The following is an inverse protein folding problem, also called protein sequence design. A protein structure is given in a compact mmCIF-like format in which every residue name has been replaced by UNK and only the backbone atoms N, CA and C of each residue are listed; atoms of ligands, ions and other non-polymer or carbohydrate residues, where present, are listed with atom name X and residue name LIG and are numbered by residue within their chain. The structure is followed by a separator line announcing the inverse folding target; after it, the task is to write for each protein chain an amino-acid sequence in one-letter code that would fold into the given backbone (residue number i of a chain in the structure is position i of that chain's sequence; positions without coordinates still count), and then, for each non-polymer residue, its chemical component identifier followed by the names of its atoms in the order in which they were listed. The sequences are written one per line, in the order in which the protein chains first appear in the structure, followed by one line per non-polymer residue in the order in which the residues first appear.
data_IF_981368031184
#
_entry.id   IF_981368031184
#
_cell.length_a   1.000
_cell.length_b   1.000
_cell.length_c   1.000
_cell.angle_alpha   90.00
_cell.angle_beta   90.00
_cell.angle_gamma   90.00
#
_symmetry.space_group_name_H-M   'P 1'
#
loop_
_entity.id
_entity.type
_entity.pdbx_description
1 polymer ?
#
# COMPACT_ATOMS: atom_id res chain seq x y z
N UNK A 1 26.38 -24.16 10.84
CA UNK A 1 26.42 -24.49 9.37
C UNK A 1 25.81 -23.83 8.85
N UNK A 2 25.73 -22.64 8.06
CA UNK A 2 25.26 -21.97 7.18
C UNK A 2 24.04 -22.36 6.63
N UNK A 3 23.41 -23.48 6.42
CA UNK A 3 22.58 -24.08 5.63
C UNK A 3 21.04 -23.48 5.56
N UNK A 4 21.12 -23.30 7.35
CA UNK A 4 20.12 -22.44 7.99
C UNK A 4 19.42 -21.42 7.52
N UNK A 5 20.59 -20.47 6.79
CA UNK A 5 20.68 -19.07 6.25
C UNK A 5 20.38 -19.10 4.47
N UNK A 6 20.31 -20.49 4.05
CA UNK A 6 20.06 -21.20 2.60
C UNK A 6 18.71 -20.66 2.00
N UNK A 7 17.73 -21.25 3.57
CA UNK A 7 16.89 -21.51 3.72
C UNK A 7 15.70 -20.28 3.88
N UNK A 8 16.50 -19.05 3.28
CA UNK A 8 15.55 -17.94 3.13
C UNK A 8 15.13 -17.51 1.86
N UNK A 9 14.63 -18.47 1.62
CA UNK A 9 13.94 -18.74 -0.35
C UNK A 9 13.06 -17.21 -0.53
N UNK A 10 13.30 -16.94 -1.21
CA UNK A 10 12.32 -15.73 -1.25
C UNK A 10 13.47 -14.32 -1.29
N UNK A 11 12.35 -13.13 -1.98
CA UNK A 11 12.77 -12.33 -2.33
C UNK A 11 13.05 -10.52 -1.54
N UNK A 12 14.03 -10.43 -1.34
CA UNK A 12 13.67 -9.04 -1.10
C UNK A 12 13.64 -7.91 -2.05
N UNK A 13 12.72 -7.37 -1.96
CA UNK A 13 11.82 -6.56 -2.27
C UNK A 13 11.44 -4.88 -2.18
N UNK A 14 11.56 -3.89 -2.73
CA UNK A 14 10.96 -2.55 -2.16
C UNK A 14 9.67 -2.06 -2.66
N UNK A 15 8.96 -1.39 -1.74
CA UNK A 15 7.11 -1.33 -2.40
C UNK A 15 7.30 0.09 -2.14
N UNK A 16 7.24 0.87 -3.09
CA UNK A 16 6.90 2.26 -2.91
C UNK A 16 5.71 2.74 -3.89
N UNK A 17 4.93 4.05 -3.41
CA UNK A 17 3.62 4.33 -3.81
C UNK A 17 3.88 5.86 -3.66
N UNK A 18 3.12 6.44 -4.61
CA UNK A 18 2.66 7.80 -4.53
C UNK A 18 1.23 8.14 -4.91
N UNK A 19 0.11 8.66 -4.48
CA UNK A 19 -1.26 9.09 -5.38
C UNK A 19 -1.82 8.68 -6.24
N UNK A 20 -0.90 9.82 -6.94
CA UNK A 20 -0.91 10.57 -8.62
C UNK A 20 0.51 10.54 -9.20
N UNK A 21 0.31 10.78 -10.65
CA UNK A 21 1.71 10.97 -11.58
C UNK A 21 2.37 11.87 -11.01
N UNK A 22 1.73 12.98 -10.51
CA UNK A 22 2.35 14.65 -10.70
C UNK A 22 3.54 14.44 -9.27
N UNK A 23 3.43 13.18 -8.93
CA UNK A 23 4.37 12.83 -7.20
C UNK A 23 5.11 12.20 -7.53
N UNK A 24 6.05 11.60 -8.87
CA UNK A 24 7.18 11.35 -9.48
C UNK A 24 8.45 11.54 -9.14
N UNK A 25 8.61 12.45 -8.60
CA UNK A 25 9.84 12.77 -7.69
C UNK A 25 9.80 12.03 -6.38
N UNK A 26 8.93 12.47 -5.83
CA UNK A 26 8.30 11.73 -4.50
C UNK A 26 8.59 10.15 -4.44
N UNK A 27 8.32 9.70 -5.76
CA UNK A 27 8.29 7.82 -6.02
C UNK A 27 9.83 7.67 -5.65
N UNK A 28 10.44 8.23 -6.99
CA UNK A 28 12.14 8.17 -6.95
C UNK A 28 12.96 8.84 -5.90
N UNK A 29 12.03 9.84 -4.74
CA UNK A 29 12.84 9.76 -3.63
C UNK A 29 13.06 8.76 -2.59
N UNK A 30 11.84 8.10 -2.70
CA UNK A 30 11.09 6.77 -1.54
C UNK A 30 11.91 5.50 -2.36
N UNK A 31 12.49 5.34 -4.07
CA UNK A 31 12.97 4.27 -4.20
C UNK A 31 14.62 4.31 -3.52
N UNK A 32 15.46 6.36 -3.71
CA UNK A 32 16.54 6.03 -3.48
C UNK A 32 16.97 6.41 -2.40
N UNK A 33 15.94 6.36 -1.29
CA UNK A 33 16.20 6.28 0.44
C UNK A 33 16.08 5.08 0.88
N UNK A 34 15.12 4.10 0.18
CA UNK A 34 14.90 2.47 0.73
C UNK A 34 15.99 1.86 -0.34
N UNK A 35 16.47 2.17 -1.07
CA UNK A 35 17.99 1.20 -1.65
C UNK A 35 18.96 2.01 -0.75
N UNK A 36 19.23 3.14 -0.36
CA UNK A 36 20.45 3.85 0.83
C UNK A 36 20.34 2.97 1.46
N UNK A 37 19.26 3.01 2.21
CA UNK A 37 19.17 2.09 3.82
C UNK A 37 19.19 0.51 3.28
N UNK A 38 18.84 -0.34 2.63
CA UNK A 38 19.14 -1.40 1.88
C UNK A 38 20.81 -1.57 1.52
N UNK A 39 21.17 -1.24 1.15
CA UNK A 39 22.76 -1.11 1.14
C UNK A 39 23.56 -0.64 2.44
N UNK A 40 23.12 0.12 3.55
CA UNK A 40 24.24 0.23 4.50
C UNK A 40 23.43 -0.89 5.00
N UNK A 41 22.71 -1.91 5.05
CA UNK A 41 22.43 -2.93 6.22
C UNK A 41 22.74 -4.24 5.25
N UNK A 42 23.57 -3.84 4.08
CA UNK A 42 24.42 -5.02 3.44
C UNK A 42 23.14 -5.91 2.83
N UNK A 43 21.45 -5.10 3.21
CA UNK A 43 20.94 -6.18 2.06
C UNK A 43 20.71 -6.15 0.59
N UNK A 44 20.48 -7.58 -0.35
CA UNK A 44 20.63 -7.68 -1.42
C UNK A 44 19.07 -7.02 -1.79
N UNK A 45 18.98 -6.08 -2.53
CA UNK A 45 17.35 -5.86 -2.84
C UNK A 45 17.02 -6.30 -4.50
N UNK A 46 16.31 -7.96 -4.61
CA UNK A 46 16.07 -7.99 -5.94
C UNK A 46 15.19 -7.74 -6.77
N UNK A 47 14.19 -6.79 -6.09
CA UNK A 47 13.03 -5.69 -7.06
C UNK A 47 12.77 -4.83 -6.41
N UNK A 48 12.33 -3.74 -7.39
CA UNK A 48 11.89 -2.46 -6.73
C UNK A 48 10.45 -2.27 -7.66
N UNK A 49 9.61 -2.27 -7.03
CA UNK A 49 8.37 -1.98 -7.06
C UNK A 49 7.61 -0.97 -7.08
N UNK A 50 6.90 -0.15 -8.02
CA UNK A 50 6.45 1.62 -7.85
C UNK A 50 5.02 1.03 -8.02
N UNK A 51 4.30 2.18 -7.37
CA UNK A 51 2.73 1.98 -7.82
C UNK A 51 2.48 3.15 -7.68
N UNK A 52 1.47 3.71 -8.87
CA UNK A 52 0.64 5.21 -8.73
C UNK A 52 -0.69 4.74 -8.56
N UNK A 53 -1.42 5.09 -6.81
CA UNK A 53 -3.09 4.80 -6.69
C UNK A 53 -3.14 4.96 -4.94
N UNK A 54 -3.84 5.59 -5.05
CA UNK A 54 -4.41 5.81 -3.69
C UNK A 54 -3.82 4.85 -2.61
N UNK A 55 -3.80 4.89 -0.65
CA UNK A 55 -3.46 3.77 0.25
C UNK A 55 -4.53 3.14 0.31
N UNK A 56 -6.03 3.65 -0.32
CA UNK A 56 -7.46 2.82 0.01
C UNK A 56 -7.70 2.08 -1.54
N UNK A 57 -6.88 2.08 -2.43
CA UNK A 57 -7.31 1.56 -3.92
C UNK A 57 -6.38 -0.27 -3.84
N UNK A 58 -7.11 -0.91 -3.40
CA UNK A 58 -6.88 -2.04 -3.56
C UNK A 58 -6.61 -3.07 -4.83
N UNK A 59 -6.98 -2.49 -5.90
CA UNK A 59 -6.91 -2.78 -7.18
C UNK A 59 -5.70 -2.07 -7.75
N UNK A 60 -4.47 -1.73 -6.67
CA UNK A 60 -2.97 -1.61 -7.46
C UNK A 60 -2.03 -2.12 -8.19
N UNK A 61 -1.97 -2.35 -9.63
CA UNK A 61 -1.63 -3.27 -10.04
C UNK A 61 -0.54 -4.23 -9.20
N UNK A 62 0.80 -3.65 -9.34
CA UNK A 62 1.87 -3.94 -8.76
C UNK A 62 1.58 -4.87 -7.55
N UNK A 63 1.25 -3.85 -6.10
CA UNK A 63 0.80 -4.14 -4.98
C UNK A 63 -0.09 -5.51 -5.24
N UNK A 64 -0.92 -5.59 -5.84
CA UNK A 64 -1.31 -6.78 -6.50
C UNK A 64 -1.02 -8.23 -6.64
N UNK A 65 0.10 -7.96 -7.67
CA UNK A 65 1.73 -8.89 -8.27
C UNK A 65 2.27 -9.39 -6.82
N UNK A 66 2.42 -7.85 -6.03
CA UNK A 66 3.64 -8.57 -4.92
C UNK A 66 2.84 -9.25 -4.04
N UNK A 67 1.20 -8.99 -3.50
CA UNK A 67 0.79 -10.01 -2.46
C UNK A 67 0.50 -11.75 -3.09
N UNK A 68 0.03 -11.68 -4.57
CA UNK A 68 0.35 -12.70 -5.16
C UNK A 68 1.35 -13.74 -4.87
N UNK A 69 2.99 -13.11 -5.38
CA UNK A 69 4.27 -13.80 -4.80
C UNK A 69 4.41 -13.89 -3.67
N UNK A 70 3.90 -13.55 -2.73
CA UNK A 70 3.45 -13.31 -1.24
C UNK A 70 3.41 -14.76 -0.71
N UNK A 71 2.17 -14.64 -1.41
CA UNK A 71 1.28 -15.96 -1.12
C UNK A 71 2.20 -17.42 -2.03
N UNK A 72 2.42 -16.98 -2.53
CA UNK A 72 2.97 -18.11 -3.74
C UNK A 72 4.70 -18.67 -2.96
N UNK A 73 5.05 -17.76 -1.60
CA UNK A 73 6.17 -17.58 -1.49
C UNK A 73 7.48 -17.53 -1.89
N UNK A 74 7.11 -16.35 -2.41
CA UNK A 74 8.15 -15.96 -3.31
C UNK A 74 9.32 -14.80 -3.07
N UNK A 75 8.61 -14.74 -2.00
CA UNK A 75 8.71 -13.27 -1.34
C UNK A 75 9.29 -13.17 0.05
N UNK A 76 10.83 -13.00 0.95
CA UNK A 76 11.09 -12.83 2.46
C UNK A 76 11.02 -12.08 2.64
N UNK A 77 10.90 -10.68 2.31
CA UNK A 77 11.32 -9.36 2.89
C UNK A 77 10.42 -8.19 2.08
N UNK A 78 10.06 -6.91 2.67
CA UNK A 78 9.33 -6.37 1.88
C UNK A 78 9.79 -4.73 2.81
N UNK A 79 10.38 -3.88 2.20
CA UNK A 79 10.62 -2.82 2.62
C UNK A 79 9.90 -1.50 2.52
N UNK A 80 9.42 -0.83 3.07
CA UNK A 80 8.72 0.29 2.45
C UNK A 80 9.32 1.60 3.59
N UNK A 81 8.53 2.74 3.12
CA UNK A 81 9.17 4.10 3.96
C UNK A 81 7.83 4.08 5.35
N UNK A 82 6.94 3.99 5.22
CA UNK A 82 5.92 4.14 5.83
C UNK A 82 4.59 3.05 5.69
N UNK A 83 4.12 2.66 6.63
CA UNK A 83 3.39 1.59 6.84
C UNK A 83 2.08 1.92 5.53
N UNK A 84 1.72 3.59 5.66
CA UNK A 84 0.91 3.64 4.99
C UNK A 84 0.70 3.93 3.23
N UNK A 85 2.39 3.42 3.00
CA UNK A 85 2.80 3.48 1.50
C UNK A 85 2.44 2.10 1.18
N UNK A 86 2.11 1.11 2.44
CA UNK A 86 1.67 -0.40 1.76
C UNK A 86 0.00 -0.52 1.42
N UNK A 87 -0.77 -0.28 2.52
CA UNK A 87 -2.16 0.33 2.78
C UNK A 87 -2.52 1.26 3.68
N UNK A 88 -3.47 2.36 3.14
CA UNK A 88 -4.38 3.29 4.45
C UNK A 88 -4.99 2.87 5.63
N UNK A 89 -5.60 1.35 5.64
CA UNK A 89 -6.10 1.19 6.47
C UNK A 89 -5.55 -0.47 6.56
N UNK A 90 -6.00 -1.29 7.74
CA UNK A 90 -5.63 -2.40 8.08
C UNK A 90 -4.52 -2.86 8.26
N UNK A 91 -3.37 -2.23 7.97
CA UNK A 91 -1.92 -2.29 8.07
C UNK A 91 -1.98 -3.53 8.74
N UNK A 92 -2.04 -3.76 10.50
CA UNK A 92 -1.86 -4.86 11.27
C UNK A 92 -2.39 -5.75 10.71
N UNK A 93 -3.40 -5.97 10.20
CA UNK A 93 -4.20 -7.38 9.54
C UNK A 93 -3.25 -7.84 8.62
N UNK A 94 -2.58 -6.85 7.29
CA UNK A 94 -1.63 -7.33 6.41
C UNK A 94 -0.44 -7.79 6.83
N UNK A 95 0.39 -7.13 7.61
CA UNK A 95 1.35 -7.66 8.22
C UNK A 95 1.28 -8.94 9.11
N UNK A 96 0.26 -9.18 9.34
CA UNK A 96 -0.03 -10.58 10.41
C UNK A 96 -0.23 -11.78 9.81
N UNK A 97 -0.88 -11.21 8.07
CA UNK A 97 -1.31 -12.43 7.39
C UNK A 97 -0.04 -12.69 6.49
N UNK A 98 1.44 -11.46 6.23
CA UNK A 98 1.64 -12.00 5.08
C UNK A 98 3.02 -12.64 6.43
N UNK A 99 3.15 -12.01 7.32
CA UNK A 99 4.31 -12.86 8.02
C UNK A 99 4.00 -14.64 8.52
N UNK A 100 2.14 -15.21 8.34
CA UNK A 100 2.38 -16.61 8.19
C UNK A 100 2.87 -16.61 7.04
N UNK A 101 2.49 -15.91 5.86
CA UNK A 101 3.16 -16.24 4.17
C UNK A 101 4.77 -16.29 4.50
N UNK A 102 5.47 -15.89 5.68
CA UNK A 102 7.06 -15.95 5.80
C UNK A 102 7.31 -15.05 5.28
N UNK A 103 6.90 -13.69 5.46
CA UNK A 103 6.99 -12.59 4.62
C UNK A 103 7.71 -11.49 5.95
N UNK A 104 8.40 -10.88 6.12
CA UNK A 104 8.84 -9.60 7.27
C UNK A 104 8.56 -8.47 5.93
N UNK A 105 7.99 -7.39 6.98
CA UNK A 105 7.61 -6.39 6.69
C UNK A 105 8.59 -4.92 7.07
N UNK A 106 9.52 -4.64 6.26
CA UNK A 106 10.50 -3.53 7.03
C UNK A 106 10.30 -2.21 7.08
N UNK A 107 9.85 -1.44 8.00
CA UNK A 107 9.63 -0.03 7.80
C UNK A 107 10.34 0.84 8.36
N UNK A 108 10.78 1.83 7.23
CA UNK A 108 12.17 2.36 8.07
C UNK A 108 11.45 4.08 8.54
N UNK A 109 10.80 4.19 8.29
CA UNK A 109 10.05 5.35 9.12
C UNK A 109 10.89 6.98 8.84
N UNK A 110 10.67 7.15 7.39
CA UNK A 110 10.88 8.52 7.24
C UNK A 110 9.73 9.78 6.99
N UNK A 111 9.74 10.66 8.09
CA UNK A 111 8.48 11.37 8.21
C UNK A 111 8.50 12.14 6.99
N UNK A 112 9.34 12.52 6.40
CA UNK A 112 9.76 13.36 4.85
C UNK A 112 9.31 12.50 4.10
N UNK A 113 8.90 11.69 3.88
CA UNK A 113 8.26 10.77 2.42
C UNK A 113 7.03 9.85 3.86
N UNK A 114 6.65 10.72 4.50
CA UNK A 114 5.19 10.56 5.44
C UNK A 114 4.15 10.98 4.32
N UNK A 115 3.01 10.15 3.93
CA UNK A 115 1.75 10.39 3.08
C UNK A 115 0.90 11.47 3.89
N UNK A 116 1.30 12.21 4.50
CA UNK A 116 -0.03 12.70 5.53
C UNK A 116 -0.72 13.93 4.98
N UNK A 117 -0.39 14.25 3.53
CA UNK A 117 -1.14 15.04 2.37
C UNK A 117 -2.37 14.42 1.92
N UNK A 118 -1.57 12.73 1.48
CA UNK A 118 -2.62 11.80 1.11
C UNK A 118 -3.44 11.63 1.90
N UNK A 119 -3.26 11.40 3.17
CA UNK A 119 -3.91 10.91 4.27
C UNK A 119 -5.46 11.89 4.30
N UNK A 120 -5.24 12.83 4.11
CA UNK A 120 -6.34 14.40 4.00
C UNK A 120 -6.51 14.25 3.10
N UNK A 121 -6.20 13.90 1.49
CA UNK A 121 -7.06 13.82 0.60
C UNK A 121 -7.82 12.88 0.27
N UNK A 122 -7.31 11.50 0.90
CA UNK A 122 -8.08 10.10 1.31
C UNK A 122 -9.30 10.14 2.12
N UNK A 123 -9.05 10.97 3.03
CA UNK A 123 -10.13 11.65 4.04
C UNK A 123 -10.93 12.12 3.50
N UNK A 124 -11.07 13.21 2.49
CA UNK A 124 -11.41 14.18 1.81
C UNK A 124 -12.57 12.91 0.90
N UNK A 125 -11.95 12.21 0.17
CA UNK A 125 -12.39 10.95 -0.97
C UNK A 125 -13.43 10.30 -0.35
N UNK A 126 -13.23 9.95 0.75
CA UNK A 126 -14.26 8.74 1.51
C UNK A 126 -15.88 9.47 1.75
N UNK A 127 -15.35 10.92 2.56
CA UNK A 127 -16.33 11.63 3.00
C UNK A 127 -17.31 12.00 1.87
N UNK A 128 -16.70 12.58 0.62
CA UNK A 128 -17.26 12.41 -0.79
C UNK A 128 -17.74 11.91 -1.34
N UNK A 129 -17.68 10.53 -1.22
CA UNK A 129 -18.08 8.98 -1.69
C UNK A 129 -19.17 8.54 -0.59
N UNK A 130 -19.36 8.90 0.60
CA UNK A 130 -20.48 8.91 1.82
C UNK A 130 -21.50 10.16 1.36
N UNK A 131 -21.22 11.11 1.39
CA UNK A 131 -22.50 12.19 1.15
C UNK A 131 -22.75 12.08 -0.36
N UNK A 132 -22.38 11.44 -1.38
CA UNK A 132 -22.94 11.08 -2.56
C UNK A 132 -23.69 10.16 -2.52
N UNK A 133 -23.81 8.96 -1.58
CA UNK A 133 -24.86 7.67 -1.30
C UNK A 133 -25.70 8.07 -0.51
N UNK A 134 -25.22 8.99 0.54
CA UNK A 134 -26.57 9.80 1.61
C UNK A 134 -27.33 10.57 0.19
N UNK A 135 -26.93 11.64 -0.62
CA UNK A 135 -27.69 12.20 -1.51
C UNK A 135 -28.31 11.18 -2.60
N UNK A 136 -27.91 10.14 -3.29
CA UNK A 136 -28.35 9.29 -4.14
C UNK A 136 -29.57 8.60 -3.22
N UNK A 137 -29.50 8.17 -1.59
CA UNK A 137 -31.06 7.34 -1.07
C UNK A 137 -31.90 8.88 -0.67
N UNK A 138 -31.47 9.64 -0.76
CA UNK A 138 -32.62 10.52 -0.66
C UNK A 138 -33.59 10.95 -1.90
N UNK A 139 -32.39 10.85 -2.85
CA UNK A 139 -33.20 11.14 -4.03
C UNK A 139 -34.12 9.61 -4.45
N UNK A 140 -33.74 8.86 -4.03
CA UNK A 140 -34.16 7.51 -3.64
C UNK A 140 -35.40 7.43 -3.29
N UNK A 141 -35.53 7.82 -2.24
CA UNK A 141 -36.75 8.27 -1.50
C UNK A 141 -37.78 9.03 -1.86
N UNK A 142 -37.33 10.15 -2.25
CA UNK A 142 -37.96 11.00 -2.95
C UNK A 142 -39.22 10.38 -3.69
N UNK A 143 -38.29 10.08 -4.78
CA UNK A 143 -38.35 9.78 -5.74
C UNK A 143 -40.02 8.27 -5.87
N UNK A 144 -39.46 7.64 -4.84
CA UNK A 144 -40.32 6.41 -4.32
C UNK A 144 -41.95 7.01 -3.64
N UNK A 145 -41.71 8.51 -2.88
CA UNK A 145 -42.65 9.28 -1.96
C UNK A 145 -43.50 9.78 -3.35
N UNK A 146 -42.98 9.84 -4.63
CA UNK A 146 -43.69 11.11 -5.46
C UNK A 146 -44.40 9.85 -6.44
N UNK A 147 -44.05 8.71 -6.93
CA UNK A 147 -44.69 7.28 -7.16
C UNK A 147 -45.69 6.59 -6.30
N UNK A 148 -45.76 7.09 -5.30
CA UNK A 148 -46.62 6.64 -4.12
C UNK A 148 -48.03 7.37 -3.92
N UNK A 149 -47.83 8.68 -4.35
CA UNK A 149 -49.03 9.60 -4.41
C UNK A 149 -49.71 9.60 -6.15
N UNK A 150 -49.01 8.61 -6.58
CA UNK A 150 -50.03 8.42 -7.75
C UNK A 150 -51.15 7.59 -7.60
#
# INVERSE_FOLDING_TARGET
MGIQEENKVGKVVIYTRVSNPGQKDDLENQVEFLKTFANARGMIVDEVIKDIGSGLNYKRKQWNNLIDSCMERNISTIIIAHKDRFVRFGYEWFEKFLRKMGVEIMIVNNEKLSPQEELVQDLISIIHVFSGRIYGLRKYKKKMSEDEDL
#
